data_IF_620471156279
#
_entry.id   IF_620471156279
#
_cell.length_a   1.000
_cell.length_b   1.000
_cell.length_c   1.000
_cell.angle_alpha   90.00
_cell.angle_beta   90.00
_cell.angle_gamma   90.00
#
_symmetry.space_group_name_H-M   'P 1'
#
loop_
_entity.id
_entity.type
_entity.pdbx_description
1 polymer ?
#
# COMPACT_ATOMS: atom_id res chain seq x y z
N UNK A 1 -6.46 3.47 -10.93
CA UNK A 1 -6.70 2.70 -10.98
C UNK A 1 -7.24 2.31 -9.34
N UNK A 2 -8.09 2.06 -8.76
CA UNK A 2 -8.24 2.03 -7.20
C UNK A 2 -7.26 1.08 -6.44
N UNK A 3 -7.10 1.52 -5.24
CA UNK A 3 -6.47 1.42 -4.23
C UNK A 3 -6.65 -0.87 -4.21
N UNK A 4 -8.01 -0.96 -4.75
CA UNK A 4 -8.24 -2.41 -4.16
C UNK A 4 -8.09 -3.30 -5.30
N UNK A 5 -7.80 -2.75 -6.86
CA UNK A 5 -7.38 -3.15 -8.12
C UNK A 5 -6.00 -3.38 -7.82
N UNK A 6 -5.22 -2.40 -7.11
CA UNK A 6 -3.57 -2.39 -6.83
C UNK A 6 -3.26 -3.52 -5.90
N UNK A 7 -3.95 -3.57 -5.02
CA UNK A 7 -3.71 -4.85 -3.97
C UNK A 7 -3.96 -5.99 -4.63
N UNK A 8 -5.45 -6.32 -5.61
CA UNK A 8 -5.42 -7.62 -6.36
C UNK A 8 -4.36 -8.14 -7.05
N UNK A 9 -3.43 -6.93 -8.11
CA UNK A 9 -2.48 -6.96 -8.74
C UNK A 9 -1.30 -7.50 -8.14
N UNK A 10 -1.00 -6.96 -6.78
CA UNK A 10 -0.09 -7.59 -6.24
C UNK A 10 -0.39 -8.79 -5.62
N UNK A 11 -1.22 -9.28 -5.09
CA UNK A 11 -1.85 -10.30 -4.27
C UNK A 11 -1.33 -11.81 -6.16
N UNK A 12 -1.93 -11.26 -7.27
CA UNK A 12 -1.59 -12.07 -8.37
C UNK A 12 0.03 -12.18 -8.71
N UNK A 13 0.63 -10.97 -8.51
CA UNK A 13 2.18 -11.12 -8.63
C UNK A 13 2.73 -12.36 -7.29
N UNK A 14 2.27 -11.80 -6.17
CA UNK A 14 2.94 -12.83 -5.17
C UNK A 14 2.94 -14.24 -5.83
N UNK A 15 1.20 -14.55 -6.08
CA UNK A 15 1.07 -16.02 -6.81
C UNK A 15 2.22 -16.49 -7.66
N UNK A 16 2.40 -15.69 -8.38
CA UNK A 16 3.04 -16.04 -9.69
C UNK A 16 4.48 -16.26 -9.45
N UNK A 17 5.31 -15.50 -8.27
CA UNK A 17 6.45 -15.63 -7.55
C UNK A 17 6.41 -16.69 -6.65
N UNK A 18 5.60 -17.28 -6.46
CA UNK A 18 5.30 -18.84 -4.79
C UNK A 18 5.17 -20.11 -5.83
N UNK A 19 4.77 -19.81 -7.33
CA UNK A 19 4.69 -21.14 -8.26
C UNK A 19 6.18 -21.61 -8.60
N UNK A 20 6.65 -22.61 -8.31
CA UNK A 20 7.77 -23.27 -8.23
C UNK A 20 8.11 -23.65 -9.89
N UNK A 21 7.16 -23.20 -10.98
CA UNK A 21 7.29 -23.34 -12.02
C UNK A 21 7.63 -22.19 -13.29
N UNK A 22 7.87 -21.52 -12.29
CA UNK A 22 7.81 -19.77 -12.71
C UNK A 22 9.31 -19.93 -13.54
N UNK A 23 9.24 -19.63 -14.52
CA UNK A 23 10.96 -19.53 -14.91
C UNK A 23 11.66 -17.93 -14.45
N UNK A 24 13.16 -18.15 -13.92
CA UNK A 24 13.68 -17.14 -13.18
C UNK A 24 13.43 -15.78 -13.88
N UNK A 25 13.60 -15.34 -15.18
CA UNK A 25 13.36 -14.28 -15.71
C UNK A 25 12.20 -13.68 -15.79
N UNK A 26 11.27 -14.40 -15.73
CA UNK A 26 9.86 -13.80 -15.07
C UNK A 26 9.55 -13.35 -13.69
N UNK A 27 9.96 -14.44 -13.00
CA UNK A 27 10.06 -14.17 -11.49
C UNK A 27 11.07 -12.58 -11.14
N UNK A 28 12.16 -12.55 -11.60
CA UNK A 28 13.07 -11.15 -11.92
C UNK A 28 11.71 -9.72 -11.86
N UNK A 29 11.26 -9.88 -13.56
CA UNK A 29 10.30 -9.02 -14.05
C UNK A 29 9.17 -8.99 -13.09
N UNK A 30 8.56 -10.09 -12.29
CA UNK A 30 7.50 -10.04 -11.69
C UNK A 30 7.53 -9.61 -10.25
N UNK A 31 9.10 -9.88 -10.22
CA UNK A 31 9.42 -9.04 -8.24
C UNK A 31 9.83 -7.58 -8.60
N UNK A 32 10.09 -6.72 -9.69
CA UNK A 32 10.50 -5.47 -9.65
C UNK A 32 8.98 -4.68 -9.95
N UNK A 33 8.28 -5.22 -10.90
CA UNK A 33 6.57 -5.03 -10.60
C UNK A 33 5.96 -4.83 -9.55
N UNK A 34 5.77 -5.91 -8.45
CA UNK A 34 5.22 -6.52 -7.26
C UNK A 34 6.16 -4.89 -6.45
N UNK A 35 7.35 -4.76 -6.50
CA UNK A 35 8.02 -3.92 -5.75
C UNK A 35 7.59 -2.44 -6.16
N UNK A 36 7.38 -1.89 -7.58
CA UNK A 36 6.67 -1.01 -7.90
C UNK A 36 5.27 -0.76 -7.17
N UNK A 37 4.30 -1.60 -7.81
CA UNK A 37 2.58 -1.46 -7.04
C UNK A 37 3.20 -1.70 -5.38
N UNK A 38 4.01 -1.84 -4.84
CA UNK A 38 4.12 -1.55 -3.47
C UNK A 38 4.62 -0.54 -2.98
N UNK A 39 5.11 0.33 -3.61
CA UNK A 39 5.60 1.89 -3.44
C UNK A 39 4.18 2.18 -3.69
N UNK A 40 3.57 2.28 -4.23
CA UNK A 40 2.05 2.89 -5.17
C UNK A 40 1.19 2.79 -3.71
N UNK A 41 1.19 1.73 -3.46
CA UNK A 41 -0.06 1.57 -2.31
C UNK A 41 0.50 1.81 -1.32
N UNK A 42 1.80 1.97 -0.72
CA UNK A 42 2.11 2.91 0.38
C UNK A 42 1.85 4.28 0.41
N UNK A 43 1.76 4.88 -0.90
CA UNK A 43 1.95 6.20 -1.06
C UNK A 43 0.21 6.39 -1.24
N UNK A 44 -0.41 5.63 -1.44
CA UNK A 44 -2.13 5.62 -1.34
C UNK A 44 -2.40 5.98 0.16
N UNK A 45 -2.07 5.06 0.83
CA UNK A 45 -2.29 4.89 1.98
C UNK A 45 -1.83 6.19 2.97
N UNK A 46 -0.52 6.48 2.50
CA UNK A 46 0.13 7.79 2.73
C UNK A 46 -0.72 9.10 3.00
N UNK A 47 -1.22 9.18 2.05
CA UNK A 47 -2.27 10.11 1.29
C UNK A 47 -3.40 10.41 1.98
N UNK A 48 -4.06 8.74 2.35
CA UNK A 48 -5.25 8.95 2.95
C UNK A 48 -5.50 9.26 4.43
N UNK A 49 -3.98 8.56 5.53
CA UNK A 49 -3.81 9.20 6.59
C UNK A 49 -3.52 10.50 6.47
N UNK A 50 -3.02 11.39 5.66
CA UNK A 50 -2.80 12.76 5.43
C UNK A 50 -4.08 13.57 5.86
N UNK A 51 -4.98 13.22 4.40
CA UNK A 51 -6.11 13.50 4.77
C UNK A 51 -6.84 13.42 5.83
N UNK A 52 -6.96 12.54 6.36
CA UNK A 52 -7.82 12.09 7.72
C UNK A 52 -7.58 13.19 8.75
N UNK A 53 -6.23 13.01 8.87
CA UNK A 53 -5.37 14.18 9.54
C UNK A 53 -5.82 15.50 9.39
N UNK A 54 -5.94 15.81 8.56
CA UNK A 54 -6.31 17.17 7.70
C UNK A 54 -7.94 17.27 8.41
N UNK A 55 -8.84 16.07 8.28
CA UNK A 55 -9.90 16.22 8.70
C UNK A 55 -10.22 16.64 10.14
N UNK A 56 -9.52 15.80 10.98
CA UNK A 56 -9.89 16.04 12.28
C UNK A 56 -8.83 16.79 12.70
N UNK A 57 -8.45 17.78 12.23
CA UNK A 57 -7.86 19.24 12.82
C UNK A 57 -9.40 19.83 13.10
N UNK A 58 -9.25 20.49 14.42
CA UNK A 58 -10.43 21.53 14.23
C UNK A 58 -10.29 22.68 14.17
N UNK A 59 -11.01 23.81 14.53
CA UNK A 59 -11.09 25.08 13.92
C UNK A 59 -9.66 25.66 14.12
N UNK A 60 -9.06 25.58 15.33
CA UNK A 60 -7.81 26.04 16.12
C UNK A 60 -6.57 24.86 15.11
N UNK A 61 -6.75 24.72 14.62
CA UNK A 61 -5.35 24.04 13.81
C UNK A 61 -4.41 22.33 14.98
N UNK A 62 -5.45 22.30 15.87
CA UNK A 62 -4.85 21.47 16.79
C UNK A 62 -5.20 19.69 16.28
N UNK A 63 -4.05 18.77 16.08
CA UNK A 63 -4.57 17.35 15.96
C UNK A 63 -5.22 16.93 17.34
N UNK A 64 -6.72 16.73 17.09
CA UNK A 64 -7.30 15.36 18.35
C UNK A 64 -6.86 14.00 17.75
N UNK A 65 -5.52 14.11 18.27
CA UNK A 65 -5.33 12.46 18.39
C UNK A 65 -4.99 12.47 20.00
N UNK A 66 -6.05 11.91 20.50
CA UNK A 66 -5.97 11.21 21.63
C UNK A 66 -4.93 9.92 21.22
N UNK A 67 -3.68 9.92 21.40
CA UNK A 67 -2.48 8.76 21.35
C UNK A 67 -3.56 7.58 21.84
N UNK A 68 -3.66 6.87 20.97
CA UNK A 68 -3.97 5.47 20.89
C UNK A 68 -3.44 4.98 21.11
N UNK A 69 -2.83 4.51 22.49
CA UNK A 69 -1.96 3.64 22.86
C UNK A 69 -3.02 2.24 22.80
N UNK A 70 -2.52 1.53 22.05
CA UNK A 70 -2.28 0.37 21.48
C UNK A 70 -1.74 -0.22 22.34
N UNK A 71 -1.69 -0.27 23.65
CA UNK A 71 -1.35 -2.07 24.52
C UNK A 71 -1.10 -2.91 23.70
#
# INVERSE_FOLDING_TARGET
MKFEEKLKQLEEIVKILEDENTPLDIAIVKFEEGMNLMNELKDYLKKAEEKIKLLLRNEEGKLNLEDGEIN
#
